data_IF_323469147226
#
_entry.id   IF_323469147226
#
_cell.length_a   1.000
_cell.length_b   1.000
_cell.length_c   1.000
_cell.angle_alpha   90.00
_cell.angle_beta   90.00
_cell.angle_gamma   90.00
#
_symmetry.space_group_name_H-M   'P 1'
#
loop_
_entity.id
_entity.type
_entity.pdbx_description
1 polymer ?
#
# COMPACT_ATOMS: atom_id res chain seq x y z
N UNK A 1 1.82 -4.34 -19.50
CA UNK A 1 3.32 -3.43 -18.52
C UNK A 1 3.81 -4.11 -17.36
N UNK A 2 4.57 -3.95 -16.93
CA UNK A 2 4.77 -4.75 -15.57
C UNK A 2 5.54 -3.88 -14.77
N UNK A 3 5.40 -3.83 -13.12
CA UNK A 3 6.46 -3.08 -12.25
C UNK A 3 6.40 -3.44 -11.35
N UNK A 4 7.58 -3.42 -10.26
CA UNK A 4 7.56 -3.83 -8.85
C UNK A 4 7.38 -2.80 -7.98
N UNK A 5 6.57 -2.94 -6.66
CA UNK A 5 6.63 -1.98 -5.91
C UNK A 5 6.27 -2.33 -4.35
N UNK A 6 7.51 -1.64 -3.54
CA UNK A 6 7.28 -2.45 -2.01
C UNK A 6 6.35 -1.85 -0.93
N UNK A 7 5.79 -2.36 -0.50
CA UNK A 7 4.85 -1.66 0.49
C UNK A 7 5.24 -2.28 2.16
N UNK A 8 5.60 -1.62 2.87
CA UNK A 8 5.77 -1.09 3.88
C UNK A 8 5.40 -0.73 4.81
N UNK A 9 5.16 -0.80 6.13
CA UNK A 9 4.51 -0.19 7.56
C UNK A 9 4.67 0.96 7.81
N UNK A 10 3.37 1.92 7.64
CA UNK A 10 3.47 3.07 7.68
C UNK A 10 2.49 4.06 9.24
N UNK A 11 3.29 4.80 9.28
CA UNK A 11 2.53 5.29 10.36
C UNK A 11 1.57 7.11 9.61
N UNK A 12 0.56 7.18 9.11
CA UNK A 12 0.10 7.92 8.76
C UNK A 12 -0.30 9.32 9.53
N UNK A 13 0.00 10.08 9.26
CA UNK A 13 -0.56 11.13 10.05
C UNK A 13 -2.11 11.68 9.79
N UNK A 14 -3.41 11.34 10.58
CA UNK A 14 -4.32 11.59 10.05
C UNK A 14 -4.87 12.56 11.09
N UNK A 15 -6.38 12.85 10.75
CA UNK A 15 -7.11 13.51 12.09
C UNK A 15 -8.63 12.71 12.12
N UNK A 16 -8.53 11.95 13.56
CA UNK A 16 -9.46 11.46 14.02
C UNK A 16 -10.86 12.31 14.41
N UNK A 17 -12.03 12.61 13.54
CA UNK A 17 -12.99 13.37 13.69
C UNK A 17 -12.50 14.91 13.06
N UNK A 18 -13.42 15.52 13.84
CA UNK A 18 -13.08 17.29 13.68
C UNK A 18 -12.48 18.25 13.87
N UNK A 19 -11.69 17.65 15.10
CA UNK A 19 -10.50 17.41 15.73
C UNK A 19 -8.95 18.30 14.99
N UNK A 20 -9.07 19.33 14.06
CA UNK A 20 -7.79 19.38 13.56
C UNK A 20 -6.22 19.28 14.33
N UNK A 21 -6.80 20.12 15.39
CA UNK A 21 -5.81 20.76 16.53
C UNK A 21 -4.78 19.49 17.14
N UNK A 22 -5.83 17.79 17.00
CA UNK A 22 -5.10 16.63 17.64
C UNK A 22 -5.02 15.97 16.23
N UNK A 23 -3.23 15.96 16.00
CA UNK A 23 -3.04 14.98 15.08
C UNK A 23 -2.40 13.31 15.53
N UNK A 24 -3.64 12.56 15.41
CA UNK A 24 -3.43 10.86 15.44
C UNK A 24 -2.91 10.66 14.78
N UNK A 25 -1.71 9.68 14.83
CA UNK A 25 -0.97 8.39 13.75
C UNK A 25 -1.50 7.75 13.66
N UNK A 26 -1.99 6.85 12.75
CA UNK A 26 -2.77 6.11 12.16
C UNK A 26 -1.65 5.08 12.03
N UNK A 27 -1.36 3.76 12.03
CA UNK A 27 -0.91 2.66 11.49
C UNK A 27 -1.28 2.22 10.22
N UNK A 28 -0.41 2.36 9.75
CA UNK A 28 -1.14 1.12 8.68
C UNK A 28 -0.20 -0.02 7.99
N UNK A 29 -0.37 -0.84 8.11
CA UNK A 29 0.21 -2.37 7.89
C UNK A 29 0.37 -2.15 6.66
N UNK A 30 1.45 -3.32 6.13
CA UNK A 30 2.35 -3.29 4.49
C UNK A 30 1.34 -4.12 4.14
N UNK A 31 0.51 -5.22 4.79
CA UNK A 31 -0.64 -5.85 4.36
C UNK A 31 -1.65 -5.35 3.97
N UNK A 32 -2.11 -3.96 4.88
CA UNK A 32 -3.25 -3.70 4.89
C UNK A 32 -3.41 -2.74 3.73
N UNK A 33 -1.78 -2.19 3.54
CA UNK A 33 -1.79 -1.02 2.15
C UNK A 33 -1.97 -1.90 0.76
N UNK A 34 -1.37 -3.14 0.82
CA UNK A 34 -1.60 -3.73 -0.43
C UNK A 34 -2.59 -4.31 -0.92
N UNK A 35 -3.63 -4.67 0.43
CA UNK A 35 -4.76 -5.83 0.10
C UNK A 35 -6.04 -4.14 -0.40
N UNK A 36 -5.91 -3.19 -0.33
CA UNK A 36 -6.19 -1.64 -0.76
C UNK A 36 -6.02 -1.76 -2.30
N UNK A 37 -4.91 -1.35 -2.54
CA UNK A 37 -4.17 -1.43 -3.55
C UNK A 37 -4.68 -2.54 -4.47
N UNK A 38 -4.62 -3.65 -4.31
CA UNK A 38 -5.80 -4.56 -4.69
C UNK A 38 -7.11 -4.73 -5.44
N UNK A 39 -8.24 -4.32 -4.21
CA UNK A 39 -9.29 -3.90 -4.28
C UNK A 39 -9.70 -2.91 -5.46
N UNK A 40 -8.50 -2.09 -5.22
CA UNK A 40 -8.62 -0.67 -6.05
C UNK A 40 -8.28 -1.25 -7.64
N UNK A 41 -7.53 -1.98 -7.64
CA UNK A 41 -6.66 -2.05 -9.03
C UNK A 41 -7.23 -3.65 -9.13
N UNK A 42 -8.31 -3.78 -9.57
CA UNK A 42 -8.62 -5.33 -9.91
C UNK A 42 -8.31 -6.08 -11.43
N UNK A 43 -8.20 -4.43 -12.72
CA UNK A 43 -7.16 -5.51 -13.78
C UNK A 43 -5.69 -5.48 -13.67
N UNK A 44 -5.31 -5.05 -12.14
CA UNK A 44 -4.04 -5.79 -12.62
C UNK A 44 -3.47 -7.14 -11.61
N UNK A 45 -2.86 -8.15 -11.93
CA UNK A 45 -2.83 -9.02 -11.48
C UNK A 45 -1.30 -8.91 -10.47
N UNK A 46 -1.74 -9.22 -9.35
CA UNK A 46 -0.25 -8.78 -8.36
C UNK A 46 0.06 -10.26 -7.64
N UNK A 47 1.99 -10.53 -7.51
CA UNK A 47 1.97 -11.81 -6.74
C UNK A 47 3.03 -11.22 -6.36
N UNK A 48 3.10 -11.30 -4.54
CA UNK A 48 4.40 -11.40 -3.81
C UNK A 48 5.37 -12.06 -4.44
N UNK A 49 6.43 -11.27 -3.96
CA UNK A 49 8.02 -11.99 -4.75
C UNK A 49 8.98 -12.15 -3.42
N UNK A 50 8.63 -11.63 -2.71
CA UNK A 50 9.73 -10.93 -1.78
C UNK A 50 8.68 -10.78 -0.25
N UNK A 51 9.26 -11.00 0.68
CA UNK A 51 9.03 -9.88 2.07
C UNK A 51 10.08 -10.10 3.27
N UNK A 52 10.43 -9.06 4.24
CA UNK A 52 10.93 -9.47 5.25
C UNK A 52 10.22 -8.53 6.57
N UNK A 53 10.36 -9.06 7.85
CA UNK A 53 9.97 -9.06 9.02
C UNK A 53 11.32 -8.77 9.60
N UNK A 54 11.00 -7.02 10.39
CA UNK A 54 12.52 -6.47 11.19
C UNK A 54 12.13 -6.24 12.24
N UNK A 55 12.59 -5.61 13.02
CA UNK A 55 12.07 -4.41 14.22
C UNK A 55 11.68 -3.20 14.01
N UNK A 56 12.10 -2.94 12.06
CA UNK A 56 11.62 -1.40 11.94
C UNK A 56 9.88 -2.04 10.83
N UNK A 57 9.92 -3.01 11.37
CA UNK A 57 8.59 -3.54 10.60
C UNK A 57 8.67 -4.40 9.25
N UNK A 58 7.72 -4.44 8.40
CA UNK A 58 7.40 -5.24 7.44
C UNK A 58 7.22 -5.04 6.49
N UNK A 59 8.34 -5.48 5.41
CA UNK A 59 8.13 -5.17 4.13
C UNK A 59 7.97 -6.18 2.94
N UNK A 60 7.11 -5.73 1.72
CA UNK A 60 6.52 -6.68 0.90
C UNK A 60 6.60 -6.27 -0.56
N UNK A 61 7.66 -6.89 -1.63
CA UNK A 61 8.08 -6.82 -2.40
C UNK A 61 6.71 -7.41 -2.98
N UNK A 62 6.20 -6.76 -4.09
CA UNK A 62 5.00 -7.06 -5.31
C UNK A 62 5.16 -6.74 -6.49
N UNK A 63 5.33 -7.77 -7.92
CA UNK A 63 5.14 -7.76 -8.49
C UNK A 63 3.73 -7.68 -9.54
N UNK A 64 3.67 -5.86 -9.98
CA UNK A 64 2.17 -6.33 -10.26
C UNK A 64 2.38 -6.50 -12.42
N UNK A 65 1.67 -6.68 -13.15
CA UNK A 65 1.32 -7.38 -14.09
C UNK A 65 -0.32 -6.89 -14.78
N UNK A 66 -0.03 -6.01 -15.45
CA UNK A 66 -1.59 -5.22 -16.28
C UNK A 66 -1.52 -5.72 -17.53
N UNK A 67 -2.54 -6.20 -18.15
CA UNK A 67 -2.79 -6.52 -19.72
C UNK A 67 -3.53 -5.40 -19.93
N UNK A 68 -3.87 -4.40 -19.10
CA UNK A 68 -5.02 -3.17 -19.93
C UNK A 68 -4.00 -1.82 -20.10
N UNK A 69 -4.65 -1.26 -21.29
CA UNK A 69 -4.92 0.59 -21.29
C UNK A 69 -4.70 1.23 -19.64
N UNK A 70 -5.95 0.67 -19.07
CA UNK A 70 -6.20 1.36 -17.60
C UNK A 70 -4.82 1.76 -16.85
N UNK A 71 -4.60 2.69 -16.38
CA UNK A 71 -3.50 3.19 -15.61
C UNK A 71 -3.54 2.46 -14.33
N UNK A 72 -2.56 1.79 -13.42
CA UNK A 72 -2.21 1.56 -12.25
C UNK A 72 -2.44 2.89 -11.31
N UNK A 73 -3.86 2.71 -10.35
CA UNK A 73 -4.29 4.03 -9.68
C UNK A 73 -3.47 3.91 -8.02
N UNK A 74 -2.48 4.66 -8.27
CA UNK A 74 -1.61 4.78 -6.61
C UNK A 74 -2.29 5.61 -5.99
N UNK A 75 -2.46 5.45 -4.75
CA UNK A 75 -3.20 6.34 -3.61
C UNK A 75 -1.72 7.11 -3.60
N UNK A 76 -1.70 8.14 -4.15
CA UNK A 76 -0.53 9.62 -3.96
C UNK A 76 -1.54 10.34 -2.54
N UNK A 77 -1.11 10.42 -1.10
CA UNK A 77 -1.01 10.93 -0.70
C UNK A 77 -1.24 12.39 -0.55
#
# INVERSE_FOLDING_TARGET
MEFYKEYFDRKLKGYIGNYPEYPTYVSVSAIEWLNREIDENPQWASKVVGYTHSQEGTRILVRWVGLSKTPFKENKE
#
